data_IF_188852594401
#
_entry.id   IF_188852594401
#
_cell.length_a   1.000
_cell.length_b   1.000
_cell.length_c   1.000
_cell.angle_alpha   90.00
_cell.angle_beta   90.00
_cell.angle_gamma   90.00
#
_symmetry.space_group_name_H-M   'P 1'
#
loop_
_entity.id
_entity.type
_entity.pdbx_description
1 polymer ?
#
# COMPACT_ATOMS: atom_id res chain seq x y z
N UNK A 1 -13.73 6.00 -6.31
CA UNK A 1 -12.86 4.96 -5.38
C UNK A 1 -12.37 4.15 -7.00
N UNK A 2 -11.48 3.71 -7.35
CA UNK A 2 -10.50 2.54 -8.31
C UNK A 2 -11.26 1.54 -7.19
N UNK A 3 -11.10 0.43 -7.68
CA UNK A 3 -11.42 -0.96 -6.73
C UNK A 3 -10.34 -1.47 -6.51
N UNK A 4 -9.92 -1.70 -4.86
CA UNK A 4 -9.08 -2.18 -4.43
C UNK A 4 -9.60 -3.69 -4.30
N UNK A 5 -8.05 -4.31 -5.35
CA UNK A 5 -8.57 -6.19 -5.17
C UNK A 5 -8.37 -6.50 -3.76
N UNK A 6 -9.05 -7.33 -2.99
CA UNK A 6 -9.04 -7.86 -1.52
C UNK A 6 -7.61 -8.72 -2.39
N UNK A 7 -6.75 -9.09 -1.55
CA UNK A 7 -5.93 -10.68 -0.70
C UNK A 7 -5.26 -10.76 0.16
N UNK A 8 -5.64 -11.97 0.39
CA UNK A 8 -5.06 -12.48 1.75
C UNK A 8 -3.76 -12.55 2.04
N UNK A 9 -3.30 -11.98 2.79
CA UNK A 9 -1.66 -12.21 3.35
C UNK A 9 -1.31 -12.95 4.49
N UNK A 10 -0.93 -13.98 4.45
CA UNK A 10 -0.54 -14.49 5.77
C UNK A 10 1.28 -14.18 6.39
N UNK A 11 1.32 -13.53 7.53
CA UNK A 11 1.87 -13.24 8.33
C UNK A 11 2.68 -13.90 8.94
N UNK A 12 3.72 -14.21 9.75
CA UNK A 12 4.43 -14.29 11.19
C UNK A 12 3.79 -13.24 11.96
N UNK A 13 3.53 -13.86 13.08
CA UNK A 13 2.35 -12.81 14.22
C UNK A 13 3.74 -11.75 14.79
N UNK A 14 4.95 -12.08 15.09
CA UNK A 14 6.09 -11.23 15.08
C UNK A 14 5.96 -10.26 13.97
N UNK A 15 6.33 -10.97 13.04
CA UNK A 15 6.03 -9.41 11.68
C UNK A 15 4.90 -8.83 11.66
N UNK A 16 3.83 -9.20 11.73
CA UNK A 16 2.47 -8.71 12.02
C UNK A 16 2.58 -7.40 12.96
N UNK A 17 3.06 -7.76 13.77
CA UNK A 17 3.04 -6.73 15.74
C UNK A 17 4.02 -5.76 14.83
N UNK A 18 5.31 -6.06 14.40
CA UNK A 18 6.34 -4.79 14.27
C UNK A 18 5.62 -4.00 13.05
N UNK A 19 4.98 -4.71 11.91
CA UNK A 19 4.48 -3.69 10.79
C UNK A 19 3.28 -3.05 11.81
N UNK A 20 2.33 -3.20 12.69
CA UNK A 20 1.75 -2.52 13.48
C UNK A 20 1.93 -1.15 13.99
N UNK A 21 3.17 -1.81 14.75
CA UNK A 21 3.97 -0.51 15.38
C UNK A 21 4.34 0.50 14.64
N UNK A 22 5.04 -0.18 13.48
CA UNK A 22 5.31 1.39 12.63
C UNK A 22 4.45 1.89 11.78
N UNK A 23 3.41 1.59 11.55
CA UNK A 23 2.26 2.19 11.37
C UNK A 23 1.81 2.94 12.23
N UNK A 24 1.81 2.08 13.20
CA UNK A 24 1.29 3.68 14.55
C UNK A 24 2.58 4.65 14.79
N UNK A 25 3.52 4.58 14.14
CA UNK A 25 4.56 5.78 14.53
C UNK A 25 4.43 6.66 13.08
N UNK A 26 4.12 6.04 12.10
CA UNK A 26 3.93 6.96 10.89
C UNK A 26 2.31 7.35 10.66
N UNK A 27 1.46 7.17 11.91
CA UNK A 27 -0.12 7.90 12.12
C UNK A 27 -0.69 7.21 10.81
N UNK A 28 -0.58 5.89 9.99
CA UNK A 28 -0.93 5.44 9.22
C UNK A 28 -1.65 3.97 9.61
N UNK A 29 -2.92 3.63 8.77
CA UNK A 29 -3.33 2.11 9.08
C UNK A 29 -2.54 0.96 8.47
N UNK A 30 -2.47 0.32 9.13
CA UNK A 30 -1.44 -1.36 8.77
C UNK A 30 -1.78 -1.40 7.40
N UNK A 31 -2.34 -1.55 7.05
CA UNK A 31 -3.20 -1.55 5.02
C UNK A 31 -2.28 -0.24 4.62
N UNK A 32 -2.26 0.91 4.68
CA UNK A 32 -1.94 1.70 4.34
C UNK A 32 0.05 1.70 4.27
N UNK A 33 0.02 1.42 5.16
CA UNK A 33 1.62 0.92 5.67
C UNK A 33 1.99 0.05 4.74
N UNK A 34 1.54 -1.04 4.45
CA UNK A 34 1.77 -2.32 3.50
C UNK A 34 1.70 -2.20 2.01
N UNK A 35 1.13 -1.73 1.89
CA UNK A 35 0.58 -0.61 0.22
C UNK A 35 2.26 -0.05 0.06
N UNK A 36 2.14 1.53 1.04
CA UNK A 36 3.56 2.07 0.89
C UNK A 36 4.60 1.21 0.56
N UNK A 37 4.72 0.12 1.32
CA UNK A 37 5.86 -0.53 1.27
C UNK A 37 6.50 -1.20 0.00
N UNK A 38 5.14 -2.16 0.03
CA UNK A 38 4.80 -3.23 -1.60
C UNK A 38 5.05 -2.11 -2.75
N UNK A 39 4.63 -0.49 -2.81
CA UNK A 39 5.20 0.52 -3.77
C UNK A 39 6.77 0.64 -4.02
N UNK A 40 7.24 1.26 -2.69
CA UNK A 40 8.75 1.45 -2.51
C UNK A 40 9.44 0.43 -3.04
N UNK A 41 9.40 -0.89 -2.47
CA UNK A 41 9.89 -2.46 -3.16
C UNK A 41 9.92 -2.46 -4.45
N UNK A 42 8.72 -2.28 -5.04
CA UNK A 42 8.66 -2.42 -6.61
C UNK A 42 9.44 -1.18 -7.69
N UNK A 43 9.04 0.38 -7.01
CA UNK A 43 10.07 1.19 -7.54
C UNK A 43 11.44 1.14 -7.09
N UNK A 44 11.88 0.34 -6.22
CA UNK A 44 14.05 0.21 -6.11
C UNK A 44 13.72 -0.96 -7.12
N UNK A 45 13.17 -1.53 -7.66
CA UNK A 45 13.35 -2.74 -8.64
C UNK A 45 13.03 -2.41 -9.59
N UNK A 46 13.14 -0.91 -10.09
CA UNK A 46 12.83 -0.54 -11.11
C UNK A 46 11.88 -0.52 -11.85
N UNK A 47 10.65 -1.33 -11.34
CA UNK A 47 9.46 -1.75 -12.23
C UNK A 47 8.55 -0.36 -11.43
N UNK A 48 8.18 0.33 -12.50
CA UNK A 48 7.13 1.62 -12.76
C UNK A 48 6.11 0.84 -12.61
N UNK A 49 5.18 1.16 -11.53
CA UNK A 49 3.92 1.05 -11.26
C UNK A 49 4.03 1.86 -12.64
N UNK A 50 2.16 1.45 -13.38
CA UNK A 50 1.38 2.40 -14.23
C UNK A 50 1.60 3.34 -13.59
N UNK A 51 1.07 4.55 -13.63
CA UNK A 51 0.32 5.86 -12.67
C UNK A 51 -0.79 5.12 -12.70
N UNK A 52 -0.74 5.31 -10.86
CA UNK A 52 -2.54 4.61 -10.40
C UNK A 52 -3.00 5.66 -11.20
N UNK A 53 -4.45 5.48 -12.06
CA UNK A 53 -5.39 6.08 -13.36
C UNK A 53 -5.54 6.94 -12.36
N UNK A 54 -5.57 8.32 -12.39
CA UNK A 54 -6.64 8.88 -12.22
C UNK A 54 -7.69 9.15 -11.25
N UNK A 55 -7.97 9.30 -10.00
CA UNK A 55 -8.85 9.99 -9.34
C UNK A 55 -9.11 11.42 -10.20
N UNK A 56 -7.94 11.78 -10.83
CA UNK A 56 -8.12 13.05 -11.77
C UNK A 56 -9.13 12.86 -12.97
N UNK A 57 -9.23 12.01 -14.08
CA UNK A 57 -10.46 11.64 -15.04
C UNK A 57 -11.80 12.00 -14.95
N UNK A 58 -11.90 11.82 -13.61
CA UNK A 58 -13.83 11.03 -12.75
C UNK A 58 -13.93 12.37 -11.93
N UNK A 59 -13.14 13.51 -11.38
CA UNK A 59 -13.98 15.04 -11.20
C UNK A 59 -13.77 16.13 -11.76
N UNK A 60 -13.61 15.90 -13.17
CA UNK A 60 -13.28 17.06 -14.00
C UNK A 60 -14.82 16.38 -15.98
N UNK A 61 -15.58 15.28 -15.78
CA UNK A 61 -16.44 15.29 -16.35
C UNK A 61 -17.94 15.32 -15.62
#
# INVERSE_FOLDING_TARGET
>A
MAERKPFLLRLPPELYDELQRWAAQDLRSLNAQIEFLLRDALRRRGRREPPARDEERRAES
#
